data_IF_589375821112
#
_entry.id   IF_589375821112
#
_cell.length_a   1.000
_cell.length_b   1.000
_cell.length_c   1.000
_cell.angle_alpha   90.00
_cell.angle_beta   90.00
_cell.angle_gamma   90.00
#
_symmetry.space_group_name_H-M   'P 1'
#
loop_
_entity.id
_entity.type
_entity.pdbx_description
1 polymer ?
#
# COMPACT_ATOMS: atom_id res chain seq x y z
N UNK A 1 -35.74 6.50 -44.44
CA UNK A 1 -34.22 7.56 -44.63
C UNK A 1 -34.33 8.05 -42.94
N UNK A 2 -35.32 8.40 -42.54
CA UNK A 2 -35.63 9.27 -41.16
C UNK A 2 -35.15 7.84 -40.26
N UNK A 3 -35.66 6.87 -40.14
CA UNK A 3 -35.02 6.59 -38.94
C UNK A 3 -33.14 5.89 -39.16
N UNK A 4 -32.63 5.97 -40.24
CA UNK A 4 -31.23 6.14 -40.42
C UNK A 4 -31.10 7.24 -39.83
N UNK A 5 -31.07 8.47 -40.20
CA UNK A 5 -31.32 9.98 -39.99
C UNK A 5 -31.32 10.04 -38.15
N UNK A 6 -31.91 9.24 -37.36
CA UNK A 6 -32.08 9.59 -36.79
C UNK A 6 -31.25 8.84 -35.44
N UNK A 7 -30.97 7.65 -36.12
CA UNK A 7 -30.43 6.65 -35.32
C UNK A 7 -28.96 7.20 -35.57
N UNK A 8 -28.15 7.84 -36.76
CA UNK A 8 -26.96 8.10 -36.73
C UNK A 8 -26.81 9.34 -35.70
N UNK A 9 -27.92 10.32 -36.16
CA UNK A 9 -27.58 11.43 -34.56
C UNK A 9 -27.70 11.08 -33.60
N UNK A 10 -28.42 10.18 -33.15
CA UNK A 10 -28.48 9.36 -31.88
C UNK A 10 -26.65 9.03 -31.45
N UNK A 11 -26.42 7.73 -32.63
CA UNK A 11 -24.80 7.59 -32.09
C UNK A 11 -23.64 8.95 -32.11
N UNK A 12 -23.81 10.36 -32.67
CA UNK A 12 -23.00 10.91 -32.57
C UNK A 12 -23.84 11.90 -31.35
N UNK A 13 -24.67 11.57 -30.72
CA UNK A 13 -24.99 12.11 -29.35
C UNK A 13 -24.72 11.75 -28.15
N UNK A 14 -24.73 10.12 -28.61
CA UNK A 14 -24.00 9.09 -27.62
C UNK A 14 -22.43 9.80 -27.50
N UNK A 15 -21.92 10.11 -28.40
CA UNK A 15 -20.30 10.20 -28.19
C UNK A 15 -19.44 10.74 -26.77
N UNK A 16 -18.71 10.51 -26.41
CA UNK A 16 -17.98 10.85 -25.20
C UNK A 16 -17.75 12.51 -25.53
N UNK A 17 -17.97 13.05 -26.76
CA UNK A 17 -17.22 14.52 -26.72
C UNK A 17 -18.45 15.56 -26.54
N UNK A 18 -19.21 15.22 -26.19
CA UNK A 18 -20.49 15.97 -25.52
C UNK A 18 -20.73 15.90 -24.35
N UNK A 19 -20.61 15.21 -23.51
CA UNK A 19 -20.54 14.97 -22.44
C UNK A 19 -19.27 15.44 -21.84
N UNK A 20 -17.87 15.26 -22.38
CA UNK A 20 -16.74 15.34 -21.51
C UNK A 20 -16.55 17.27 -20.83
N UNK A 21 -16.64 17.44 -19.51
CA UNK A 21 -16.41 18.16 -19.11
C UNK A 21 -14.55 18.74 -19.05
N UNK A 22 -13.89 20.00 -18.86
CA UNK A 22 -12.80 20.67 -18.78
C UNK A 22 -12.17 19.57 -17.55
N UNK A 23 -12.66 18.81 -16.30
CA UNK A 23 -12.47 18.52 -15.28
C UNK A 23 -12.02 16.86 -15.86
N UNK A 24 -12.96 15.91 -16.71
CA UNK A 24 -12.33 15.35 -17.54
C UNK A 24 -11.07 14.67 -18.41
N UNK A 25 -10.77 16.01 -19.13
CA UNK A 25 -9.80 16.26 -19.90
C UNK A 25 -8.88 16.58 -18.85
N UNK A 26 -8.87 17.31 -17.98
CA UNK A 26 -7.30 17.31 -16.95
C UNK A 26 -7.26 15.78 -16.37
N UNK A 27 -7.98 15.11 -16.01
CA UNK A 27 -8.29 13.37 -15.33
C UNK A 27 -7.98 12.27 -16.73
N UNK A 28 -8.44 12.63 -17.67
CA UNK A 28 -7.87 11.45 -18.68
C UNK A 28 -5.98 12.15 -18.87
N UNK A 29 -5.76 13.89 -18.71
CA UNK A 29 -4.77 14.08 -19.14
C UNK A 29 -3.39 13.34 -17.14
N UNK A 30 -4.04 13.16 -16.28
CA UNK A 30 -3.58 12.61 -15.58
C UNK A 30 -3.21 11.35 -15.34
N UNK A 31 -4.44 10.43 -16.06
CA UNK A 31 -4.33 9.37 -16.20
C UNK A 31 -3.28 9.14 -17.01
N UNK A 32 -2.95 9.50 -18.27
CA UNK A 32 -1.77 9.50 -19.04
C UNK A 32 -0.73 9.45 -18.42
N UNK A 33 -0.56 10.58 -17.63
CA UNK A 33 0.86 10.75 -16.82
C UNK A 33 1.04 9.57 -16.10
N UNK A 34 0.17 8.77 -15.34
CA UNK A 34 0.24 7.96 -14.35
C UNK A 34 0.52 6.62 -15.50
N UNK A 35 0.60 6.66 -16.30
CA UNK A 35 0.83 5.73 -17.46
C UNK A 35 1.95 5.50 -17.77
N UNK A 36 2.34 6.85 -18.41
CA UNK A 36 3.61 7.44 -18.69
C UNK A 36 4.81 7.10 -17.48
N UNK A 37 4.66 7.20 -16.53
CA UNK A 37 5.29 7.02 -14.94
C UNK A 37 5.57 5.23 -14.52
N UNK A 38 4.19 4.73 -15.24
CA UNK A 38 4.61 3.42 -14.92
C UNK A 38 5.26 2.28 -15.62
N UNK A 39 4.63 3.16 -17.03
CA UNK A 39 5.53 1.99 -18.34
C UNK A 39 6.99 2.76 -18.83
N UNK A 40 7.60 3.89 -18.50
CA UNK A 40 8.43 4.56 -18.86
C UNK A 40 9.45 4.61 -17.84
N UNK A 41 9.13 4.57 -17.03
CA UNK A 41 9.80 5.04 -15.43
C UNK A 41 9.94 3.46 -14.66
N UNK A 42 8.92 2.52 -15.02
CA UNK A 42 8.55 1.84 -13.76
C UNK A 42 8.37 1.41 -12.34
N UNK A 43 7.46 2.90 -12.45
CA UNK A 43 6.98 3.22 -11.33
C UNK A 43 5.94 2.21 -10.57
N UNK A 44 6.02 1.09 -9.97
CA UNK A 44 5.17 0.21 -9.49
C UNK A 44 4.00 -0.33 -10.61
N UNK A 45 4.71 -0.64 -11.86
CA UNK A 45 3.82 -0.46 -12.77
C UNK A 45 2.51 -1.81 -12.93
N UNK A 46 2.70 -3.12 -11.90
CA UNK A 46 1.66 -4.07 -11.66
C UNK A 46 0.34 -3.03 -11.14
N UNK A 47 0.07 -2.25 -10.31
CA UNK A 47 -0.77 -1.87 -10.00
C UNK A 47 -0.93 -0.20 -10.37
N UNK A 48 -0.08 0.61 -10.77
CA UNK A 48 -0.12 2.17 -11.37
C UNK A 48 -0.99 1.84 -12.62
N UNK A 49 -0.59 1.10 -13.82
CA UNK A 49 -1.29 0.76 -15.00
C UNK A 49 -2.72 0.56 -14.87
N UNK A 50 -2.77 -0.05 -13.70
CA UNK A 50 -4.58 -0.58 -13.75
C UNK A 50 -5.06 0.55 -13.18
N UNK A 51 -4.59 1.20 -12.21
CA UNK A 51 -5.58 2.00 -11.48
C UNK A 51 -5.07 3.25 -12.65
N UNK A 52 -4.08 3.97 -13.34
CA UNK A 52 -4.65 4.66 -14.07
C UNK A 52 -5.32 4.33 -15.70
N UNK A 53 -5.47 2.68 -16.20
CA UNK A 53 -6.43 3.00 -16.52
C UNK A 53 -7.67 2.85 -16.50
N UNK A 54 -8.05 2.65 -15.15
CA UNK A 54 -9.60 2.57 -14.27
C UNK A 54 -9.86 4.42 -14.26
N UNK A 55 -8.94 4.87 -13.96
CA UNK A 55 -9.43 6.29 -14.26
C UNK A 55 -9.58 7.03 -15.38
N UNK A 56 -8.65 6.49 -16.21
CA UNK A 56 -8.95 6.68 -17.88
C UNK A 56 -10.25 6.65 -17.99
N UNK A 57 -10.74 5.19 -18.08
CA UNK A 57 -12.15 4.52 -18.41
C UNK A 57 -13.43 5.61 -17.46
N UNK A 58 -13.09 5.81 -16.18
CA UNK A 58 -14.30 6.66 -16.28
C UNK A 58 -14.83 7.90 -15.96
N UNK A 59 -13.13 8.07 -16.16
CA UNK A 59 -13.78 10.01 -17.02
C UNK A 59 -14.10 10.29 -18.37
N UNK A 60 -13.81 8.70 -19.16
CA UNK A 60 -14.46 8.88 -20.31
C UNK A 60 -16.12 8.56 -20.27
N UNK A 61 -15.93 7.57 -19.64
CA UNK A 61 -17.39 7.01 -19.56
C UNK A 61 -17.99 6.75 -17.70
N UNK A 62 -18.41 7.70 -17.23
CA UNK A 62 -19.05 7.69 -16.16
C UNK A 62 -19.67 6.62 -15.67
N UNK A 63 -20.39 6.35 -16.29
CA UNK A 63 -21.54 5.05 -16.20
C UNK A 63 -21.00 3.57 -15.90
N UNK A 64 -19.37 3.50 -16.02
CA UNK A 64 -18.92 2.00 -16.28
C UNK A 64 -18.39 1.92 -14.45
N UNK A 65 -19.25 3.11 -13.44
CA UNK A 65 -19.31 2.93 -12.09
C UNK A 65 -20.37 3.06 -11.28
N UNK A 66 -21.30 3.00 -12.83
CA UNK A 66 -22.89 3.54 -12.22
C UNK A 66 -23.49 2.64 -11.17
N UNK A 67 -23.98 2.56 -9.98
CA UNK A 67 -25.01 2.13 -9.15
C UNK A 67 -26.23 1.29 -9.67
N UNK A 68 -26.85 0.36 -9.28
CA UNK A 68 -27.76 -0.72 -9.68
C UNK A 68 -28.70 0.26 -9.58
N UNK A 69 -28.67 0.67 -8.40
CA UNK A 69 -30.07 1.36 -7.78
C UNK A 69 -30.38 2.67 -8.82
N UNK A 70 -29.20 3.04 -9.71
CA UNK A 70 -29.32 4.14 -10.29
C UNK A 70 -29.60 4.29 -11.38
N UNK A 71 -29.28 2.57 -12.08
CA UNK A 71 -29.19 2.00 -13.62
C UNK A 71 -31.08 1.87 -13.71
N UNK A 72 -31.04 2.02 -14.91
CA UNK A 72 -32.49 2.56 -15.42
C UNK A 72 -33.24 1.10 -15.83
N UNK A 73 -31.86 -0.04 -15.90
CA UNK A 73 -32.21 -1.60 -16.22
C UNK A 73 -31.97 -2.41 -14.56
N UNK A 74 -31.39 -1.43 -13.32
CA UNK A 74 -31.26 -2.32 -12.63
C UNK A 74 -29.83 -2.79 -12.35
N UNK A 75 -29.12 -2.97 -13.18
CA UNK A 75 -27.52 -3.36 -13.72
C UNK A 75 -26.35 -2.61 -13.59
N UNK A 76 -25.98 -2.43 -12.85
CA UNK A 76 -24.56 -1.36 -12.35
C UNK A 76 -23.76 -1.33 -13.29
N UNK A 77 -22.66 -0.27 -13.72
CA UNK A 77 -21.55 -1.08 -14.13
C UNK A 77 -20.78 -1.68 -14.12
N UNK A 78 -19.82 -2.14 -14.92
CA UNK A 78 -18.45 -3.61 -14.69
C UNK A 78 -17.93 -3.17 -13.59
N UNK A 79 -17.29 -2.04 -13.86
CA UNK A 79 -16.10 -1.57 -12.23
C UNK A 79 -16.63 -1.40 -11.13
N UNK A 80 -17.99 -1.12 -10.92
CA UNK A 80 -19.06 -0.81 -9.60
C UNK A 80 -18.87 -2.08 -9.00
N UNK A 81 -19.16 -3.26 -9.62
CA UNK A 81 -18.93 -4.50 -8.61
C UNK A 81 -17.73 -5.18 -8.27
N UNK A 82 -16.92 -4.78 -9.12
CA UNK A 82 -15.40 -5.29 -8.64
C UNK A 82 -14.89 -3.90 -7.61
N UNK A 83 -15.37 -2.87 -7.48
CA UNK A 83 -15.25 -1.85 -6.26
C UNK A 83 -15.99 -2.31 -5.36
N UNK A 84 -17.29 -2.95 -5.09
CA UNK A 84 -18.42 -3.48 -4.14
C UNK A 84 -17.25 -4.78 -3.27
N UNK A 85 -16.47 -4.99 -4.10
CA UNK A 85 -15.38 -6.11 -3.22
C UNK A 85 -14.30 -5.80 -2.29
N UNK A 86 -13.60 -4.42 -3.39
CA UNK A 86 -13.11 -3.44 -2.09
C UNK A 86 -13.08 -3.02 -0.93
N UNK A 87 -14.99 -2.54 -1.11
CA UNK A 87 -15.40 -1.96 0.28
C UNK A 87 -15.76 -3.16 0.74
N UNK A 88 -16.16 -4.12 0.63
CA UNK A 88 -16.14 -5.45 1.13
C UNK A 88 -14.95 -6.05 2.40
N UNK A 89 -13.85 -5.49 1.91
CA UNK A 89 -12.26 -5.65 1.93
C UNK A 89 -11.90 -7.15 1.72
N UNK A 90 -12.45 -7.35 0.42
CA UNK A 90 -12.20 -9.15 -0.14
C UNK A 90 -10.69 -8.90 -0.60
N UNK A 91 -10.55 -7.69 -1.47
CA UNK A 91 -9.54 -7.79 -2.28
C UNK A 91 -7.73 -7.36 -1.26
N UNK A 92 -8.22 -6.79 -0.53
CA UNK A 92 -6.64 -6.14 0.37
C UNK A 92 -6.63 -7.48 0.69
N UNK A 93 -7.63 -8.17 1.73
CA UNK A 93 -7.33 -9.58 2.04
C UNK A 93 -6.26 -10.63 1.65
N UNK A 94 -7.22 -10.63 0.29
CA UNK A 94 -6.72 -11.87 -0.68
C UNK A 94 -4.67 -11.22 -1.05
N UNK A 95 -4.74 -9.33 -0.97
CA UNK A 95 -3.75 -9.51 -1.97
C UNK A 95 -2.48 -9.68 -0.36
N UNK A 96 -3.19 -9.45 0.92
CA UNK A 96 -2.15 -9.67 2.22
C UNK A 96 -1.78 -11.55 2.06
N UNK A 97 -2.49 -11.81 1.74
CA UNK A 97 -2.51 -13.33 1.42
C UNK A 97 -1.37 -13.88 0.53
N UNK A 98 -1.21 -13.64 -0.65
CA UNK A 98 -0.49 -13.30 -1.61
C UNK A 98 1.05 -12.41 -1.13
N UNK A 99 1.34 -11.57 -1.06
CA UNK A 99 2.28 -10.87 -0.05
C UNK A 99 2.69 -11.75 1.29
N UNK A 100 2.24 -12.36 1.76
CA UNK A 100 2.93 -13.51 2.73
C UNK A 100 3.34 -14.84 1.68
N UNK A 101 2.07 -15.33 0.89
CA UNK A 101 3.19 -16.10 0.66
C UNK A 101 4.22 -15.88 -0.38
N UNK A 102 4.73 -14.60 -0.61
CA UNK A 102 6.24 -14.30 -1.30
C UNK A 102 6.70 -13.63 -0.10
N UNK A 103 6.57 -13.48 0.40
CA UNK A 103 7.40 -12.83 1.88
C UNK A 103 8.43 -14.11 2.34
N UNK A 104 9.32 -13.48 2.89
CA UNK A 104 10.45 -14.55 3.75
C UNK A 104 10.26 -13.77 4.90
N UNK A 105 9.85 -14.08 5.87
CA UNK A 105 9.87 -13.76 7.45
C UNK A 105 11.04 -14.38 7.58
N UNK A 106 11.88 -14.88 7.45
CA UNK A 106 13.28 -15.54 8.30
C UNK A 106 14.34 -14.21 8.49
N UNK A 107 14.85 -13.10 8.05
CA UNK A 107 15.16 -12.33 8.88
C UNK A 107 15.14 -11.36 9.53
N UNK A 108 13.30 -11.80 9.57
CA UNK A 108 12.52 -11.36 10.99
C UNK A 108 12.84 -12.16 12.37
N UNK A 109 12.88 -13.57 11.99
CA UNK A 109 12.64 -14.23 12.71
C UNK A 109 14.48 -14.51 13.15
N UNK A 110 15.31 -13.68 12.50
CA UNK A 110 16.83 -14.05 12.93
C UNK A 110 16.94 -13.12 13.49
N UNK A 111 16.23 -11.93 13.50
CA UNK A 111 16.85 -11.16 14.48
C UNK A 111 15.21 -9.93 14.69
N UNK A 112 14.66 -10.74 15.77
CA UNK A 112 13.69 -9.83 16.65
C UNK A 112 13.29 -8.51 16.81
N UNK A 113 15.11 -7.90 16.96
CA UNK A 113 14.86 -6.25 17.29
C UNK A 113 14.30 -5.57 16.38
N UNK A 114 14.02 -6.19 15.12
CA UNK A 114 13.78 -5.73 13.82
C UNK A 114 12.70 -5.40 14.28
N UNK A 115 11.73 -6.21 14.45
CA UNK A 115 10.06 -5.22 15.16
C UNK A 115 10.10 -4.20 15.38
N UNK A 116 11.10 -3.33 16.38
CA UNK A 116 11.31 -2.27 16.91
C UNK A 116 11.26 -1.21 15.84
N UNK A 117 11.86 -1.21 15.08
CA UNK A 117 12.61 -0.50 13.76
C UNK A 117 10.99 -0.76 12.77
N UNK A 118 10.14 -1.48 12.64
CA UNK A 118 9.09 -1.23 11.80
C UNK A 118 7.82 -0.91 12.63
N UNK A 119 8.00 -0.96 13.92
CA UNK A 119 6.82 0.04 15.39
C UNK A 119 7.52 1.42 14.62
N UNK A 120 8.82 1.92 14.78
CA UNK A 120 8.95 3.63 14.82
C UNK A 120 8.77 3.82 13.68
N UNK A 121 8.49 3.02 12.59
CA UNK A 121 8.33 3.22 11.19
C UNK A 121 6.55 3.94 10.92
N UNK A 122 5.79 2.55 11.61
CA UNK A 122 4.30 3.54 12.15
C UNK A 122 4.38 4.97 12.74
N UNK A 123 5.14 5.69 13.23
CA UNK A 123 4.55 7.17 13.46
C UNK A 123 4.04 7.85 12.61
N UNK A 124 4.84 7.59 11.08
CA UNK A 124 3.94 8.34 9.84
C UNK A 124 2.51 8.26 9.66
N UNK A 125 1.99 6.59 10.44
CA UNK A 125 0.56 7.33 10.75
C UNK A 125 -0.02 8.07 11.67
N UNK A 126 0.74 8.26 12.68
CA UNK A 126 0.11 9.27 14.01
C UNK A 126 0.27 10.17 13.36
N UNK A 127 1.75 10.71 12.50
CA UNK A 127 1.73 11.66 12.30
C UNK A 127 0.63 12.53 11.11
N UNK A 128 0.58 11.32 10.08
CA UNK A 128 -0.90 11.59 9.33
C UNK A 128 -2.68 11.98 9.97
N UNK A 129 -2.38 11.13 10.97
CA UNK A 129 -3.79 10.95 11.52
C UNK A 129 -4.00 12.53 12.13
N UNK A 130 -2.56 13.14 13.02
CA UNK A 130 -3.19 14.29 13.35
C UNK A 130 -3.13 15.27 12.94
N UNK A 131 -2.51 15.23 11.59
CA UNK A 131 -2.39 16.20 10.31
C UNK A 131 -3.81 16.17 9.75
N UNK A 132 -4.13 15.33 9.60
CA UNK A 132 -5.45 15.34 8.88
C UNK A 132 -6.67 16.08 9.38
N UNK A 133 -6.52 15.26 10.93
CA UNK A 133 -7.44 16.26 11.95
C UNK A 133 -7.14 17.88 12.35
N UNK A 134 -6.52 18.05 12.11
CA UNK A 134 -5.54 19.24 12.24
C UNK A 134 -6.39 19.66 10.56
N UNK A 135 -6.51 19.57 9.80
CA UNK A 135 -6.58 19.47 8.35
C UNK A 135 -8.12 20.04 8.42
N UNK A 136 -8.96 19.67 9.39
CA UNK A 136 -10.66 19.57 9.44
C UNK A 136 -11.42 17.91 8.88
N UNK A 137 -10.56 16.46 8.67
CA UNK A 137 -11.11 15.37 8.62
C UNK A 137 -11.74 15.39 9.80
N UNK A 138 -12.48 14.28 9.65
CA UNK A 138 -13.44 13.59 10.53
C UNK A 138 -12.44 12.41 11.04
N UNK A 139 -12.43 12.27 12.38
CA UNK A 139 -11.99 10.89 13.42
C UNK A 139 -11.76 9.56 12.13
N UNK A 140 -12.83 9.15 11.64
CA UNK A 140 -12.67 7.92 10.80
C UNK A 140 -12.04 8.37 9.60
N UNK A 141 -12.37 9.64 8.82
CA UNK A 141 -11.43 9.93 7.68
C UNK A 141 -9.92 10.27 7.82
N UNK A 142 -9.60 11.04 9.00
CA UNK A 142 -8.31 11.01 9.73
C UNK A 142 -7.57 9.61 10.02
N UNK A 143 -8.17 8.70 10.07
CA UNK A 143 -7.87 7.28 10.72
C UNK A 143 -7.76 6.73 9.34
N UNK A 144 -8.89 6.65 8.29
CA UNK A 144 -8.36 5.99 7.11
C UNK A 144 -7.31 6.95 6.17
N UNK A 145 -7.47 7.87 5.68
CA UNK A 145 -5.94 8.53 5.36
C UNK A 145 -4.66 8.49 6.29
N UNK A 146 -4.24 7.86 7.30
CA UNK A 146 -3.70 7.96 8.62
C UNK A 146 -2.82 6.64 7.77
N UNK A 147 -3.11 5.67 7.65
CA UNK A 147 -2.35 4.64 6.62
C UNK A 147 -1.70 4.76 5.77
N UNK A 148 -1.66 5.86 4.95
CA UNK A 148 -0.78 6.36 3.68
C UNK A 148 0.70 6.21 4.74
N UNK A 149 0.64 7.14 5.84
CA UNK A 149 2.17 7.25 6.61
C UNK A 149 2.51 6.12 6.72
N UNK A 150 1.95 4.68 6.80
CA UNK A 150 2.98 3.15 6.35
C UNK A 150 3.12 2.83 5.34
N UNK A 151 2.86 3.28 4.48
CA UNK A 151 2.78 2.68 3.03
C UNK A 151 2.37 1.97 2.52
N UNK A 152 1.14 1.70 2.87
CA UNK A 152 0.86 0.48 2.97
C UNK A 152 -0.76 0.57 2.24
N UNK A 153 -0.79 -0.09 1.17
CA UNK A 153 -2.06 0.70 -0.27
C UNK A 153 -3.38 -0.24 0.31
N UNK A 154 -3.19 -1.23 0.32
CA UNK A 154 -3.96 -2.38 0.61
C UNK A 154 -4.25 -2.29 1.90
N UNK A 155 -4.04 -2.20 3.12
CA UNK A 155 -4.45 -1.92 4.19
C UNK A 155 -5.10 -0.26 4.04
N UNK A 156 -4.35 0.38 3.47
CA UNK A 156 -5.46 1.98 3.31
C UNK A 156 -6.68 2.00 2.52
N UNK A 157 -6.83 0.92 1.70
CA UNK A 157 -8.04 0.81 0.76
C UNK A 157 -8.87 -0.47 2.14
N UNK A 158 -8.41 -1.31 2.88
CA UNK A 158 -9.21 -2.00 3.63
C UNK A 158 -9.68 -1.10 4.75
N UNK A 159 -8.78 0.03 5.73
CA UNK A 159 -9.34 0.83 6.76
C UNK A 159 -10.32 1.85 6.26
N UNK A 160 -10.23 2.30 4.69
CA UNK A 160 -11.39 2.87 4.60
C UNK A 160 -12.52 2.51 3.90
N UNK A 161 -12.80 1.40 3.42
CA UNK A 161 -14.04 0.47 3.35
C UNK A 161 -14.41 0.17 4.96
N UNK A 162 -13.71 -0.48 6.07
CA UNK A 162 -14.42 -0.40 7.09
C UNK A 162 -14.77 0.43 7.81
N UNK A 163 -14.47 1.24 7.73
CA UNK A 163 -14.42 2.66 8.41
C UNK A 163 -15.73 3.20 7.67
N UNK A 164 -16.31 3.15 6.22
CA UNK A 164 -17.38 3.76 5.68
C UNK A 164 -16.98 5.21 4.99
N UNK A 165 -15.52 4.78 4.25
CA UNK A 165 -14.78 6.11 3.90
C UNK A 165 -15.46 6.05 2.40
N UNK A 166 -15.57 5.73 1.78
CA UNK A 166 -15.77 5.68 0.45
C UNK A 166 -15.47 6.44 -0.59
N UNK A 167 -16.38 7.34 0.11
CA UNK A 167 -16.25 8.96 -0.54
C UNK A 167 -14.70 9.39 -1.02
N UNK A 168 -13.43 9.05 -0.13
CA UNK A 168 -12.26 9.54 -0.29
C UNK A 168 -11.19 8.33 -0.09
N UNK A 169 -11.93 6.84 -0.43
CA UNK A 169 -11.27 5.68 -1.13
C UNK A 169 -9.90 6.25 -2.54
N UNK A 170 -10.86 6.52 -2.94
CA UNK A 170 -10.13 6.58 -4.29
C UNK A 170 -8.50 7.55 -4.15
N UNK A 171 -8.84 8.96 -3.84
CA UNK A 171 -8.11 9.60 -3.65
C UNK A 171 -6.79 8.90 -2.79
N UNK A 172 -7.36 8.37 -1.37
CA UNK A 172 -6.45 7.62 -0.70
C UNK A 172 -5.67 6.21 -1.10
N UNK A 173 -6.29 5.82 -1.93
CA UNK A 173 -5.68 4.60 -2.59
C UNK A 173 -4.46 5.16 -4.37
N UNK A 174 -4.89 6.29 -4.66
CA UNK A 174 -4.26 6.55 -5.75
C UNK A 174 -2.52 7.55 -4.93
N UNK A 175 -2.95 7.92 -3.53
CA UNK A 175 -1.80 8.93 -2.48
C UNK A 175 -0.85 7.56 -2.54
N UNK A 176 -1.23 6.41 -1.85
CA UNK A 176 -0.92 5.12 -1.22
C UNK A 176 -0.03 4.99 -2.02
N UNK A 177 -1.01 4.09 -3.03
CA UNK A 177 0.47 3.43 -4.32
C UNK A 177 1.32 4.36 -5.26
N UNK A 178 1.45 5.90 -5.51
CA UNK A 178 1.85 6.43 -5.78
C UNK A 178 3.12 6.88 -4.76
N UNK A 179 3.13 6.83 -3.30
CA UNK A 179 4.25 6.94 -3.02
C UNK A 179 4.83 5.72 -2.37
N UNK A 180 4.23 4.48 -2.36
CA UNK A 180 4.85 3.35 -2.77
C UNK A 180 6.22 2.96 -4.00
N UNK A 181 5.38 4.01 -5.01
CA UNK A 181 5.69 4.19 -6.84
C UNK A 181 7.12 4.59 -6.40
N UNK A 182 7.12 5.66 -4.96
CA UNK A 182 8.27 7.00 -5.30
C UNK A 182 9.44 6.53 -3.95
N UNK A 183 8.78 5.89 -3.64
CA UNK A 183 9.70 4.99 -2.31
C UNK A 183 11.60 5.03 -2.64
N UNK A 184 11.86 4.99 -3.99
CA UNK A 184 13.07 5.15 -4.46
C UNK A 184 13.55 6.62 -4.76
N UNK A 185 12.72 7.10 -4.69
CA UNK A 185 13.06 9.16 -4.78
C UNK A 185 12.97 9.73 -3.40
N UNK A 186 11.68 9.04 -2.23
CA UNK A 186 11.91 9.87 -1.48
C UNK A 186 12.93 9.72 -0.22
N UNK A 187 12.54 8.18 0.14
CA UNK A 187 13.76 7.77 1.28
C UNK A 187 15.52 8.07 0.79
N UNK A 188 16.00 7.99 -0.46
CA UNK A 188 16.94 8.37 0.14
C UNK A 188 18.02 9.75 0.42
N UNK A 189 16.84 10.70 -0.07
CA UNK A 189 17.58 12.15 0.62
C UNK A 189 17.15 12.11 2.33
N UNK A 190 15.76 11.74 2.39
CA UNK A 190 16.19 11.51 3.66
C UNK A 190 16.71 10.58 4.98
N UNK A 191 17.59 9.58 4.59
CA UNK A 191 18.31 8.66 5.38
C UNK A 191 19.39 9.85 4.80
N UNK A 192 19.98 10.18 3.94
CA UNK A 192 21.47 10.77 3.43
C UNK A 192 21.53 12.36 4.70
N UNK A 193 20.20 12.83 4.79
CA UNK A 193 20.37 13.69 5.48
C UNK A 193 20.69 13.63 7.29
N UNK A 194 19.88 12.51 7.38
CA UNK A 194 19.94 11.89 8.83
C UNK A 194 21.18 10.68 9.53
N UNK A 195 21.27 10.07 8.36
CA UNK A 195 22.99 9.38 8.36
C UNK A 195 24.34 9.79 8.17
N UNK A 196 25.22 9.93 9.10
CA UNK A 196 26.68 10.75 8.40
C UNK A 196 27.30 9.05 7.37
N UNK A 197 28.41 9.29 6.71
CA UNK A 197 29.01 8.14 5.80
C UNK A 197 29.76 7.46 6.62
N UNK A 198 30.19 7.90 7.83
CA UNK A 198 30.76 6.78 8.48
C UNK A 198 29.64 5.76 9.19
N UNK A 199 28.00 5.94 9.75
CA UNK A 199 27.38 5.00 9.85
C UNK A 199 26.49 4.32 8.84
N UNK A 200 26.70 4.87 7.22
CA UNK A 200 26.22 4.13 6.10
C UNK A 200 27.13 2.79 5.61
N UNK A 201 28.43 3.42 6.49
CA UNK A 201 29.69 2.19 5.90
C UNK A 201 29.48 1.17 6.78
N UNK A 202 28.91 1.36 7.78
CA UNK A 202 28.63 0.06 9.18
C UNK A 202 28.26 -1.27 8.56
N UNK A 203 29.44 -2.13 8.60
CA UNK A 203 29.08 -3.43 8.11
C UNK A 203 28.22 -4.79 9.16
N UNK A 204 26.77 -4.84 9.27
CA UNK A 204 26.01 -5.58 9.88
C UNK A 204 26.67 -7.25 10.03
N UNK A 205 26.93 -8.35 11.15
CA UNK A 205 27.37 -9.48 10.96
C UNK A 205 26.11 -9.97 10.37
N UNK A 206 26.57 -11.46 9.74
CA UNK A 206 25.80 -12.51 8.92
C UNK A 206 24.15 -12.48 10.05
N UNK A 207 23.14 -12.60 9.71
CA UNK A 207 21.80 -12.75 10.16
C UNK A 207 22.25 -14.68 10.60
N UNK A 208 21.81 -15.53 11.66
CA UNK A 208 21.49 -16.86 12.27
C UNK A 208 20.74 -17.68 10.93
N UNK A 209 21.07 -18.73 11.04
CA UNK A 209 20.18 -19.86 10.45
C UNK A 209 18.84 -19.82 11.17
N UNK A 210 17.59 -19.61 10.60
CA UNK A 210 16.78 -20.43 10.74
C UNK A 210 16.49 -21.72 10.42
N UNK A 211 15.73 -22.04 11.58
CA UNK A 211 15.33 -23.80 11.47
C UNK A 211 14.16 -23.63 10.43
N UNK A 212 13.84 -25.01 10.06
CA UNK A 212 12.47 -24.67 9.67
C UNK A 212 11.19 -24.83 10.28
N UNK A 213 11.49 -25.77 11.63
CA UNK A 213 9.96 -25.65 12.52
C UNK A 213 9.70 -24.11 12.80
N UNK A 214 11.18 -23.35 13.27
CA UNK A 214 10.90 -21.82 13.54
C UNK A 214 10.34 -21.26 12.47
N UNK A 215 10.39 -21.58 10.83
CA UNK A 215 9.84 -20.72 9.94
C UNK A 215 8.33 -21.41 9.92
N UNK A 216 7.55 -22.15 10.37
CA UNK A 216 6.61 -22.87 10.32
C UNK A 216 5.75 -22.51 11.39
N UNK A 217 6.21 -22.42 12.89
CA UNK A 217 5.69 -22.00 13.86
C UNK A 217 5.61 -20.34 13.59
N UNK A 218 5.99 -19.55 12.85
CA UNK A 218 6.27 -18.13 13.20
C UNK A 218 4.64 -17.93 12.51
N UNK A 219 4.17 -18.05 11.69
CA UNK A 219 3.07 -17.08 11.06
C UNK A 219 2.03 -17.98 11.97
N UNK A 220 2.10 -19.64 12.42
CA UNK A 220 0.83 -19.86 13.51
C UNK A 220 0.82 -18.74 14.95
N UNK A 221 1.79 -18.41 15.54
CA UNK A 221 2.18 -18.11 16.52
C UNK A 221 2.00 -16.51 16.76
N UNK A 222 2.45 -15.92 15.43
CA UNK A 222 1.58 -14.35 15.10
C UNK A 222 0.52 -13.96 15.16
N UNK A 223 -0.43 -15.16 14.00
CA UNK A 223 -2.15 -15.15 14.11
C UNK A 223 -2.56 -15.48 15.92
N UNK A 224 -1.94 -16.05 16.49
CA UNK A 224 -2.52 -16.56 17.72
C UNK A 224 -1.97 -15.13 18.67
N UNK A 225 -1.25 -14.79 18.75
CA UNK A 225 -0.85 -13.77 19.89
C UNK A 225 -1.30 -12.29 18.95
N UNK A 226 -1.41 -12.38 17.52
CA UNK A 226 -1.79 -10.83 17.13
C UNK A 226 -3.34 -11.04 17.43
N UNK A 227 -4.19 -12.06 16.69
CA UNK A 227 -5.81 -11.78 16.85
C UNK A 227 -6.44 -12.38 18.11
N UNK A 228 -6.05 -12.99 18.97
CA UNK A 228 -6.00 -12.75 20.36
C UNK A 228 -6.38 -11.61 21.42
N UNK A 229 -5.25 -11.05 20.59
CA UNK A 229 -5.26 -9.52 21.61
C UNK A 229 -5.78 -8.49 20.96
N UNK A 230 -6.04 -8.93 19.12
CA UNK A 230 -6.68 -7.91 18.41
C UNK A 230 -7.38 -8.67 17.43
N UNK A 231 -8.33 -8.74 17.53
CA UNK A 231 -9.51 -9.79 16.37
C UNK A 231 -9.99 -8.92 15.31
N UNK A 232 -9.99 -8.05 15.29
CA UNK A 232 -10.09 -6.86 13.69
C UNK A 232 -8.77 -7.17 13.15
N UNK A 233 -7.96 -7.56 13.77
CA UNK A 233 -6.43 -7.74 12.40
C UNK A 233 -6.76 -8.69 11.74
N UNK A 234 -7.90 -10.21 12.37
CA UNK A 234 -7.52 -10.80 11.58
C UNK A 234 -7.97 -11.48 10.00
N UNK A 235 -8.41 -10.23 9.46
CA UNK A 235 -8.68 -9.74 7.84
C UNK A 235 -7.74 -9.94 7.17
N UNK A 236 -6.36 -8.98 7.78
CA UNK A 236 -5.43 -8.89 7.04
C UNK A 236 -4.07 -9.69 7.98
N UNK A 237 -3.85 -9.57 8.75
CA UNK A 237 -2.96 -10.85 9.62
C UNK A 237 -3.17 -12.06 9.39
N UNK A 238 -4.20 -12.52 9.84
CA UNK A 238 -4.64 -14.15 9.70
C UNK A 238 -4.24 -14.26 8.19
N UNK A 239 -4.43 -13.62 7.86
CA UNK A 239 -4.72 -13.95 5.66
C UNK A 239 -2.83 -13.93 5.34
N UNK A 240 -2.53 -12.66 5.48
CA UNK A 240 -0.50 -12.79 5.57
C UNK A 240 -0.52 -14.01 5.95
N UNK A 241 -0.50 -14.26 7.25
CA UNK A 241 0.30 -15.25 8.32
C UNK A 241 -0.22 -17.04 7.38
N UNK A 242 -1.32 -16.86 6.94
CA UNK A 242 -1.79 -18.26 5.84
C UNK A 242 -1.15 -18.27 4.75
N UNK A 243 -0.94 -17.20 3.85
CA UNK A 243 -0.14 -17.23 2.46
C UNK A 243 1.63 -17.51 2.98
N UNK A 244 2.23 -17.47 4.49
CA UNK A 244 3.34 -17.48 4.83
C UNK A 244 3.52 -19.16 4.89
N UNK A 245 2.70 -19.42 5.58
CA UNK A 245 2.78 -20.82 5.89
C UNK A 245 2.27 -21.61 4.83
N UNK A 246 1.78 -21.21 3.76
CA UNK A 246 1.33 -21.94 2.69
C UNK A 246 3.27 -22.53 1.99
N UNK A 247 3.96 -21.25 1.90
CA UNK A 247 5.26 -21.07 1.70
C UNK A 247 6.16 -21.97 2.48
N UNK A 248 6.00 -21.99 3.64
CA UNK A 248 7.17 -22.08 4.61
C UNK A 248 6.36 -23.76 5.36
N UNK A 249 5.48 -23.95 4.70
CA UNK A 249 5.22 -25.87 5.27
C UNK A 249 6.05 -26.63 4.10
N UNK A 250 5.60 -26.17 3.08
CA UNK A 250 6.31 -26.56 2.02
C UNK A 250 5.30 -28.01 1.22
N UNK A 251 4.28 -28.40 2.14
CA UNK A 251 3.24 -29.36 1.63
C UNK A 251 2.21 -29.22 0.44
N UNK A 252 2.02 -27.93 0.28
CA UNK A 252 1.11 -26.92 -0.73
C UNK A 252 2.06 -26.25 -1.67
N UNK A 253 2.77 -26.50 -2.27
CA UNK A 253 3.33 -25.82 -3.12
C UNK A 253 2.30 -24.76 -4.17
N UNK A 254 1.41 -25.70 -4.86
CA UNK A 254 0.41 -25.27 -5.98
C UNK A 254 -0.42 -23.95 -5.05
N UNK A 255 -0.73 -24.04 -3.63
CA UNK A 255 -1.26 -23.06 -3.14
C UNK A 255 -0.35 -22.38 -3.09
N UNK A 256 0.56 -22.11 -2.88
CA UNK A 256 2.19 -21.18 -3.14
C UNK A 256 2.21 -20.11 -4.03
N UNK A 257 1.92 -21.11 -5.21
CA UNK A 257 2.45 -20.69 -6.55
C UNK A 257 1.06 -19.94 -7.03
N UNK A 258 -0.01 -20.37 -6.82
CA UNK A 258 -1.60 -19.76 -7.33
C UNK A 258 -1.42 -18.20 -6.49
N UNK A 259 -1.63 -18.42 -5.16
CA UNK A 259 -1.46 -17.31 -4.00
C UNK A 259 -0.32 -16.30 -4.69
N UNK A 260 0.74 -16.89 -4.67
CA UNK A 260 1.84 -15.36 -5.13
C UNK A 260 2.03 -15.19 -6.82
N UNK A 261 1.31 -15.75 -7.61
CA UNK A 261 1.06 -15.65 -8.85
C UNK A 261 -0.45 -15.13 -9.61
N UNK A 262 -0.82 -16.56 -9.99
CA UNK A 262 -2.05 -15.89 -10.66
C UNK A 262 -3.15 -15.43 -9.47
N UNK A 263 -2.93 -15.93 -8.41
CA UNK A 263 -4.83 -15.14 -7.38
C UNK A 263 -3.89 -13.53 -7.55
N UNK A 264 -2.87 -13.28 -6.85
CA UNK A 264 -2.49 -12.00 -6.92
C UNK A 264 -2.58 -11.18 -7.91
N UNK A 265 -2.30 -11.59 -9.14
CA UNK A 265 -2.16 -10.79 -10.32
C UNK A 265 -3.69 -10.46 -10.46
N UNK A 266 -4.96 -11.35 -10.44
CA UNK A 266 -6.02 -11.14 -10.95
C UNK A 266 -6.90 -10.15 -9.82
N UNK A 267 -6.07 -10.43 -8.58
CA UNK A 267 -6.53 -9.53 -7.63
C UNK A 267 -6.20 -7.97 -7.89
N UNK A 268 -4.99 -8.08 -8.34
CA UNK A 268 -4.08 -6.43 -8.55
C UNK A 268 -5.20 -5.97 -10.16
N UNK A 269 -5.33 -6.47 -11.28
CA UNK A 269 -5.87 -6.31 -11.65
C UNK A 269 -7.15 -5.34 -11.83
N UNK A 270 -8.36 -6.64 -11.06
CA UNK A 270 -9.48 -5.93 -10.44
C UNK A 270 -9.55 -4.45 -9.39
N UNK A 271 -8.51 -4.68 -8.32
CA UNK A 271 -8.51 -3.71 -7.83
C UNK A 271 -7.86 -1.94 -8.26
N UNK A 272 -6.80 -2.84 -8.36
CA UNK A 272 -6.34 -1.43 -9.52
C UNK A 272 -7.23 -0.60 -10.50
N UNK A 273 -8.28 -1.67 -11.22
CA UNK A 273 -9.31 -0.99 -12.03
C UNK A 273 -10.51 -0.24 -11.39
N UNK A 274 -10.82 -0.80 -10.39
CA UNK A 274 -11.87 -0.17 -9.45
C UNK A 274 -11.67 0.68 -8.86
N UNK A 275 -10.33 0.51 -7.86
CA UNK A 275 -9.74 2.00 -7.24
C UNK A 275 -9.54 3.11 -8.26
N UNK A 276 -8.92 3.07 -9.70
CA UNK A 276 -8.72 4.18 -10.37
C UNK A 276 -9.93 4.70 -11.10
N UNK A 277 -10.89 3.87 -11.16
CA UNK A 277 -12.64 4.30 -11.48
C UNK A 277 -12.85 4.93 -10.61
N UNK A 278 -12.48 5.23 -9.53
CA UNK A 278 -13.28 6.05 -8.20
C UNK A 278 -13.03 7.17 -8.41
N UNK A 279 -11.51 7.88 -9.04
CA UNK A 279 -10.74 8.84 -9.20
C UNK A 279 -11.75 9.67 -10.70
N UNK A 280 -12.91 9.84 -10.39
CA UNK A 280 -13.88 11.12 -11.46
C UNK A 280 -13.20 12.13 -11.06
N UNK A 281 -13.52 13.21 -12.13
CA UNK A 281 -13.20 14.29 -11.88
C UNK A 281 -13.62 15.09 -10.51
N UNK A 282 -14.69 14.59 -10.70
CA UNK A 282 -15.84 15.29 -9.16
C UNK A 282 -15.17 15.14 -8.01
N UNK A 283 -14.64 13.68 -8.14
CA UNK A 283 -14.30 13.21 -6.94
C UNK A 283 -12.69 13.46 -6.61
N UNK A 284 -12.10 13.58 -7.48
CA UNK A 284 -10.23 13.65 -7.64
C UNK A 284 -10.05 14.85 -7.00
N UNK A 285 -10.49 15.82 -8.04
CA UNK A 285 -10.32 17.18 -8.39
C UNK A 285 -10.74 18.50 -7.26
N UNK A 286 -10.49 17.83 -6.25
CA UNK A 286 -10.86 18.67 -4.91
C UNK A 286 -9.65 19.43 -3.86
N UNK A 287 -10.58 20.25 -3.15
CA UNK A 287 -8.98 20.79 -2.17
C UNK A 287 -8.63 18.99 -0.87
N UNK A 288 -9.81 18.56 -0.80
CA UNK A 288 -9.49 17.40 -0.16
C UNK A 288 -8.14 16.33 -0.21
N UNK A 289 -8.47 16.32 -1.57
CA UNK A 289 -8.05 14.94 -2.65
C UNK A 289 -6.57 15.54 -2.28
N UNK A 290 -6.24 17.08 -2.50
CA UNK A 290 -4.85 17.73 -2.41
C UNK A 290 -4.23 17.93 -0.58
N UNK A 291 -5.43 17.78 0.07
CA UNK A 291 -4.74 17.49 1.24
C UNK A 291 -3.99 16.40 1.65
N UNK A 292 -5.05 15.03 0.79
CA UNK A 292 -4.89 13.75 1.37
C UNK A 292 -3.35 13.62 1.15
N UNK A 293 -3.14 13.95 -0.31
CA UNK A 293 -2.01 13.96 -1.72
C UNK A 293 -0.79 14.40 -0.65
N UNK A 294 -0.74 15.92 -0.20
CA UNK A 294 0.56 16.37 0.34
C UNK A 294 0.70 15.94 1.91
N UNK A 295 -0.46 15.40 2.62
CA UNK A 295 -0.54 14.50 3.68
C UNK A 295 0.20 13.57 3.99
N UNK A 296 -0.05 12.47 3.14
CA UNK A 296 0.71 11.69 2.94
C UNK A 296 1.97 11.75 2.62
N UNK A 297 2.49 12.31 1.67
CA UNK A 297 4.08 12.61 1.10
C UNK A 297 4.33 13.11 2.31
N UNK A 298 4.17 14.06 3.34
CA UNK A 298 4.73 14.60 4.67
C UNK A 298 5.03 13.30 5.84
N UNK A 299 3.75 12.32 5.88
CA UNK A 299 3.40 11.52 6.91
C UNK A 299 4.70 10.51 6.51
N UNK A 300 4.94 9.90 4.57
CA UNK A 300 5.75 8.90 4.48
C UNK A 300 7.35 9.15 5.10
N UNK A 301 7.47 10.81 4.85
CA UNK A 301 9.12 11.32 4.89
C UNK A 301 9.24 11.14 6.41
N UNK A 302 8.28 11.48 7.79
CA UNK A 302 8.29 11.39 8.92
C UNK A 302 8.19 9.30 9.32
N UNK A 303 7.74 9.01 9.01
CA UNK A 303 7.79 7.19 8.90
C UNK A 303 9.22 6.74 8.75
N UNK A 304 9.88 7.35 7.42
CA UNK A 304 11.11 6.84 7.11
C UNK A 304 12.05 7.56 7.99
N UNK A 305 12.00 8.71 8.67
CA UNK A 305 12.86 9.41 9.34
C UNK A 305 12.57 8.97 10.98
N UNK A 306 11.85 8.10 11.63
CA UNK A 306 11.61 7.88 12.83
C UNK A 306 12.34 6.66 12.30
N UNK A 307 11.85 5.85 11.78
CA UNK A 307 12.83 4.44 11.62
C UNK A 307 14.01 4.20 11.20
N UNK A 308 14.44 5.45 10.73
CA UNK A 308 16.17 5.73 10.29
C UNK A 308 16.76 6.62 11.90
N UNK A 309 15.95 7.48 12.59
CA UNK A 309 16.17 7.84 13.94
C UNK A 309 16.25 6.48 15.13
N UNK A 310 15.36 5.42 14.80
CA UNK A 310 15.55 4.29 15.92
C UNK A 310 16.69 3.61 15.68
N UNK A 311 16.70 3.23 14.43
CA UNK A 311 17.91 2.52 13.65
C UNK A 311 19.60 3.61 14.18
N UNK A 312 19.29 4.81 14.92
CA UNK A 312 21.04 5.30 15.27
C UNK A 312 20.69 5.47 16.63
N UNK A 313 19.30 5.30 17.20
CA UNK A 313 19.82 4.41 18.88
C UNK A 313 20.22 3.23 18.73
N UNK A 314 19.75 2.38 18.49
CA UNK A 314 19.96 0.80 18.12
C UNK A 314 21.60 1.37 17.67
N UNK A 315 22.07 1.62 16.96
CA UNK A 315 23.44 1.40 16.47
C UNK A 315 24.43 2.11 17.66
N UNK A 316 23.71 3.04 18.33
CA UNK A 316 24.64 3.40 19.90
C UNK A 316 24.52 2.65 20.88
N UNK A 317 23.38 1.98 20.86
CA UNK A 317 23.47 0.65 21.90
C UNK A 317 23.79 -0.16 21.65
N UNK A 318 24.13 -0.68 20.36
CA UNK A 318 24.89 -1.85 19.94
C UNK A 318 26.21 -1.86 19.90
N UNK A 319 27.18 -0.46 20.64
CA UNK A 319 28.13 0.08 19.73
C UNK A 319 28.76 -0.30 18.47
N UNK A 320 27.81 0.45 17.74
CA UNK A 320 28.28 0.85 16.21
C UNK A 320 27.90 -0.75 15.16
N UNK A 321 27.22 -1.56 15.67
CA UNK A 321 27.47 -2.69 15.00
C UNK A 321 25.80 -3.01 14.66
N UNK A 322 25.28 -1.93 14.42
CA UNK A 322 23.56 -1.67 13.52
C UNK A 322 23.60 -0.63 12.64
N UNK A 323 23.45 -0.82 11.35
CA UNK A 323 23.40 0.11 10.55
C UNK A 323 22.38 1.26 10.42
N UNK A 324 22.20 2.40 10.64
CA UNK A 324 20.58 2.91 11.17
C UNK A 324 20.25 3.15 9.48
N UNK A 325 20.71 2.52 8.67
CA UNK A 325 19.90 2.54 7.36
C UNK A 325 18.51 1.69 7.23
N UNK A 326 18.91 0.52 7.63
CA UNK A 326 18.08 -0.62 8.23
C UNK A 326 16.22 -0.04 8.72
N UNK A 327 16.65 0.98 9.26
CA UNK A 327 15.47 1.89 9.95
C UNK A 327 14.72 1.89 8.58
N UNK A 328 15.34 2.54 7.90
CA UNK A 328 14.01 3.26 6.59
C UNK A 328 13.56 2.07 5.95
N UNK A 329 13.62 0.75 6.31
CA UNK A 329 12.87 -0.12 5.70
C UNK A 329 11.45 -0.30 6.49
N UNK A 330 11.61 -0.24 7.59
CA UNK A 330 10.34 -0.21 8.24
C UNK A 330 8.95 0.08 8.06
N UNK A 331 8.78 0.71 7.25
CA UNK A 331 7.49 0.77 6.26
C UNK A 331 7.20 0.10 5.39
N UNK A 332 5.66 -0.55 4.98
CA UNK A 332 5.04 -1.33 4.81
C UNK A 332 5.75 -1.98 2.96
N UNK A 333 6.44 -0.73 2.12
CA UNK A 333 6.70 -1.05 0.82
C UNK A 333 7.27 -2.53 0.66
N UNK A 334 7.02 -3.48 1.01
CA UNK A 334 8.06 -4.49 0.64
C UNK A 334 7.68 -5.04 -1.01
N UNK A 335 9.05 -5.66 -1.21
CA UNK A 335 10.53 -5.48 -0.80
C UNK A 335 11.16 -4.04 -1.32
N UNK A 336 10.43 -3.09 -1.88
CA UNK A 336 11.22 -2.02 -2.27
C UNK A 336 12.02 -1.12 -1.13
N UNK A 337 11.13 -0.61 -0.09
CA UNK A 337 12.03 -0.43 0.78
C UNK A 337 13.33 -0.79 1.56
N UNK A 338 13.33 -2.07 1.65
CA UNK A 338 14.57 -2.99 1.57
C UNK A 338 15.62 -2.75 0.88
N UNK A 339 15.03 -2.69 -0.24
CA UNK A 339 16.21 -2.26 -1.79
C UNK A 339 16.44 -1.15 -1.94
N UNK A 340 16.08 -0.51 -1.55
CA UNK A 340 16.49 1.50 -0.73
C UNK A 340 17.53 1.41 -0.32
N UNK A 341 17.35 0.70 1.26
CA UNK A 341 18.38 0.86 2.13
C UNK A 341 19.63 0.02 1.32
N UNK A 342 19.59 -1.32 0.92
CA UNK A 342 20.55 -1.91 0.41
C UNK A 342 21.40 -0.95 -0.66
N UNK A 343 20.39 -0.37 -1.26
CA UNK A 343 21.36 0.54 -2.66
C UNK A 343 21.83 2.07 -1.74
N UNK A 344 21.74 2.92 -1.14
CA UNK A 344 21.94 4.06 -0.44
C UNK A 344 23.21 3.63 0.72
N UNK A 345 23.15 2.17 1.09
CA UNK A 345 24.48 1.69 1.63
C UNK A 345 25.34 1.23 0.98
N UNK A 346 24.90 0.82 -0.14
CA UNK A 346 25.98 0.26 -1.27
C UNK A 346 26.91 1.38 -2.25
N UNK A 347 26.04 2.71 -1.91
CA UNK A 347 26.63 3.87 -2.78
C UNK A 347 27.56 4.59 -1.69
N UNK A 348 27.53 4.27 -0.41
CA UNK A 348 28.64 4.56 0.93
C UNK A 348 29.93 3.58 0.65
N UNK A 349 30.02 2.28 0.18
CA UNK A 349 30.69 0.85 0.50
C UNK A 349 30.17 0.19 -0.19
N UNK A 350 30.85 -0.27 -1.08
CA UNK A 350 29.91 -1.04 -2.27
C UNK A 350 29.70 -2.83 -1.86
N UNK A 351 30.35 -2.84 -0.91
CA UNK A 351 30.88 -4.01 -0.36
C UNK A 351 29.50 -4.49 0.71
N UNK A 352 28.96 -3.34 1.14
CA UNK A 352 28.24 -3.42 2.36
C UNK A 352 26.88 -4.28 1.85
N UNK A 353 26.41 -5.27 2.54
CA UNK A 353 25.34 -5.76 1.43
C UNK A 353 24.21 -6.22 3.24
N UNK A 354 23.10 -4.68 2.62
CA UNK A 354 21.92 -4.45 3.99
C UNK A 354 21.05 -5.17 3.70
N UNK A 355 20.26 -5.71 2.36
CA UNK A 355 19.34 -6.32 2.19
C UNK A 355 18.54 -7.27 2.76
N UNK A 356 19.02 -8.30 3.51
CA UNK A 356 18.82 -9.15 4.16
C UNK A 356 18.68 -8.68 5.88
N UNK A 357 19.14 -7.84 6.09
CA UNK A 357 18.92 -7.23 7.61
C UNK A 357 17.67 -6.25 7.43
N UNK A 358 17.79 -5.63 6.04
CA UNK A 358 16.33 -4.33 5.66
C UNK A 358 14.71 -5.01 5.37
N UNK A 359 15.19 -6.41 5.30
CA UNK A 359 14.28 -7.21 5.02
C UNK A 359 13.31 -7.29 6.34
N UNK A 360 14.23 -7.92 7.70
CA UNK A 360 13.42 -7.84 8.87
C UNK A 360 12.70 -6.76 9.23
N UNK A 361 12.70 -5.46 9.28
CA UNK A 361 11.99 -4.11 9.05
C UNK A 361 11.36 -4.31 8.47
N UNK A 362 11.26 -4.42 7.41
CA UNK A 362 10.54 -4.12 6.38
C UNK A 362 8.77 -5.08 6.61
N UNK A 363 9.19 -6.22 6.61
CA UNK A 363 7.98 -6.89 6.98
C UNK A 363 7.41 -7.16 8.23
N UNK A 364 8.02 -6.47 9.06
CA UNK A 364 7.42 -6.24 10.56
C UNK A 364 6.92 -4.56 10.26
N UNK A 365 6.64 -4.05 9.55
CA UNK A 365 6.30 -2.53 8.97
C UNK A 365 5.00 -3.41 8.43
N UNK A 366 4.54 -3.96 7.72
CA UNK A 366 3.23 -4.95 7.00
C UNK A 366 2.52 -5.25 8.10
N UNK A 367 2.81 -6.11 9.16
CA UNK A 367 2.48 -6.34 10.59
C UNK A 367 1.92 -5.02 10.94
N UNK A 368 3.14 -4.44 11.61
CA UNK A 368 3.04 -3.14 11.79
C UNK A 368 1.74 -2.27 11.93
N UNK A 369 1.34 -1.83 10.24
CA UNK A 369 0.34 -1.07 9.88
C UNK A 369 -1.03 -1.94 9.89
N UNK A 370 -0.81 -3.27 9.63
CA UNK A 370 -1.96 -4.36 10.09
C UNK A 370 -2.83 -4.16 11.47
N UNK A 371 -2.09 -3.83 12.18
CA UNK A 371 -2.39 -4.10 13.51
C UNK A 371 -2.33 -2.51 14.03
N UNK A 372 -2.20 -1.46 13.29
CA UNK A 372 -2.44 0.00 13.57
C UNK A 372 -3.94 0.06 12.76
N UNK A 373 -4.10 -0.64 11.39
CA UNK A 373 -6.02 -0.64 11.34
C UNK A 373 -6.50 -0.79 12.09
N UNK A 374 -5.82 -2.39 12.32
CA UNK A 374 -7.33 -2.99 13.42
C UNK A 374 -7.40 -2.29 14.78
N UNK A 375 -5.97 -1.87 15.17
CA UNK A 375 -6.13 -0.84 16.31
C UNK A 375 -7.62 0.22 16.27
N UNK A 376 -7.55 0.89 14.61
CA UNK A 376 -8.33 2.02 14.62
C UNK A 376 -10.06 1.46 14.73
N UNK A 377 -10.13 0.48 14.01
CA UNK A 377 -11.14 -0.35 13.60
C UNK A 377 -11.74 -0.96 15.57
N UNK A 378 -10.74 -1.47 16.18
CA UNK A 378 -11.41 -1.27 17.85
C UNK A 378 -11.67 -0.17 18.35
N UNK A 379 -11.19 1.03 17.94
CA UNK A 379 -11.48 2.29 18.47
C UNK A 379 -12.96 2.91 18.28
N UNK A 380 -13.07 2.73 16.83
CA UNK A 380 -14.17 3.41 16.35
C UNK A 380 -15.63 1.46 16.62
N UNK A 381 -15.42 0.82 16.99
CA UNK A 381 -15.84 0.03 17.71
C UNK A 381 -16.44 -0.72 15.95
N UNK A 382 -15.88 -1.25 14.81
CA UNK A 382 -15.93 -1.40 13.59
C UNK A 382 -15.52 -3.12 13.55
N UNK A 383 -16.26 -4.13 13.30
CA UNK A 383 -15.75 -5.70 13.25
C UNK A 383 -16.05 -5.90 11.59
#
# INVERSE_FOLDING_TARGET
>A
MEYITTTLANLVHQTAFFSLTWGNLIMIGVACFFLFLAIRHGFEPLLLVSIAFGMLLVNIYPDIMLRPEDAANGTGGLLYYFYVLDEWSIFPSLIFLGVGAMTDFGPLIANPKSFLLGAAAQFGIFVAYLGAMAMGFSDKAAAAISIIGGADGPTSIFLAGKLSQTAIMGPIAVAAYSYMSLVPIIQPPIMKLLTTEKERKIKMEQLRPVSKLERILFPIIVTIVVCVILPTTAPLVGMLMLGNLFRESGVVRQLTETASNALMYIVVILLGTSVGATTSAEAFLNLDTLKIVFLGLIAFMFGTAAGVLLGKVMCVLSGGKVNPLIGSAGVSAVPMAARVSQKVGAEADPTNFLLMHAMGPNVAGVIGTAVVAGTFMAIFGVM
#
